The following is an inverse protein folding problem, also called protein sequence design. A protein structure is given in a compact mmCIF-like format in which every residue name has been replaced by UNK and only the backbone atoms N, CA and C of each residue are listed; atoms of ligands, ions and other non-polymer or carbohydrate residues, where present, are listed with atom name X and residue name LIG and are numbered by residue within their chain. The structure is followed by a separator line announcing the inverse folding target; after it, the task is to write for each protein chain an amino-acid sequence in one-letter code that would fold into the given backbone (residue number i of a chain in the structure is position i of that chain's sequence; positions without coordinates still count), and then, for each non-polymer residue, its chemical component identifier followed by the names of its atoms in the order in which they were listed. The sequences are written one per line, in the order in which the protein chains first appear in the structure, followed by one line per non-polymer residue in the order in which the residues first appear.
data_IF_992664784765
#
_entry.id   IF_992664784765
#
_cell.length_a   1.000
_cell.length_b   1.000
_cell.length_c   1.000
_cell.angle_alpha   90.00
_cell.angle_beta   90.00
_cell.angle_gamma   90.00
#
_symmetry.space_group_name_H-M   'P 1'
#
loop_
_entity.id
_entity.type
_entity.pdbx_description
1 polymer ?
#
# COMPACT_ATOMS: atom_id res chain seq x y z
N UNK A 1 -44.85 -68.48 -30.40
CA UNK A 1 -43.98 -68.36 -31.80
C UNK A 1 -43.09 -67.42 -31.52
N UNK A 2 -41.61 -68.17 -31.47
CA UNK A 2 -40.60 -68.29 -32.94
C UNK A 2 -40.86 -66.81 -33.94
N UNK A 3 -39.23 -66.45 -33.81
CA UNK A 3 -38.12 -66.75 -34.22
C UNK A 3 -36.99 -66.00 -33.91
N UNK A 4 -35.91 -65.85 -33.33
CA UNK A 4 -34.43 -66.23 -33.66
C UNK A 4 -33.89 -64.92 -34.61
N UNK A 5 -32.40 -64.46 -34.51
CA UNK A 5 -31.69 -63.25 -34.01
C UNK A 5 -30.47 -62.72 -34.63
N UNK A 6 -30.19 -61.88 -34.57
CA UNK A 6 -28.38 -61.25 -35.20
C UNK A 6 -28.33 -60.09 -35.46
N UNK A 7 -27.19 -59.34 -35.66
CA UNK A 7 -25.71 -59.84 -35.44
C UNK A 7 -25.00 -58.97 -34.75
N UNK A 8 -24.09 -59.20 -34.52
CA UNK A 8 -22.68 -58.54 -34.04
C UNK A 8 -22.32 -57.42 -35.02
N UNK A 9 -21.98 -56.11 -34.34
CA UNK A 9 -21.16 -55.06 -34.81
C UNK A 9 -19.74 -54.52 -34.30
N UNK A 10 -18.81 -54.96 -34.10
CA UNK A 10 -17.76 -54.61 -33.83
C UNK A 10 -17.63 -53.41 -34.08
N UNK A 11 -17.05 -52.08 -33.73
CA UNK A 11 -16.40 -50.78 -33.88
C UNK A 11 -15.58 -50.96 -33.01
N UNK A 12 -14.40 -51.31 -33.10
CA UNK A 12 -13.26 -50.41 -32.58
C UNK A 12 -13.05 -49.06 -33.03
N UNK A 13 -12.77 -48.47 -32.48
CA UNK A 13 -12.54 -46.91 -31.98
C UNK A 13 -10.93 -46.93 -31.69
N UNK A 14 -10.26 -46.95 -32.32
CA UNK A 14 -8.82 -46.37 -32.22
C UNK A 14 -8.57 -44.33 -31.43
N UNK A 15 -8.96 -45.10 -30.21
CA UNK A 15 -8.26 -43.69 -29.45
C UNK A 15 -7.02 -43.30 -30.08
N UNK A 16 -6.54 -42.09 -30.30
CA UNK A 16 -5.62 -41.45 -30.48
C UNK A 16 -5.17 -40.87 -29.19
N UNK A 17 -4.48 -41.59 -28.32
CA UNK A 17 -3.91 -40.65 -26.77
C UNK A 17 -2.91 -39.68 -27.12
N UNK A 18 -3.54 -38.50 -27.13
CA UNK A 18 -2.58 -36.99 -27.08
C UNK A 18 -1.93 -37.11 -25.72
N UNK A 19 -0.47 -36.86 -25.83
CA UNK A 19 -0.17 -36.46 -24.09
C UNK A 19 -0.48 -35.19 -23.67
N UNK A 20 -1.11 -35.19 -22.82
CA UNK A 20 -1.46 -34.40 -21.90
C UNK A 20 -0.37 -33.70 -21.27
N UNK A 21 0.38 -32.59 -21.73
CA UNK A 21 1.53 -31.78 -21.05
C UNK A 21 1.04 -31.12 -19.37
N UNK A 22 1.79 -31.36 -18.64
CA UNK A 22 1.32 -30.41 -17.65
C UNK A 22 1.24 -29.21 -18.08
N UNK A 23 0.32 -28.73 -17.89
CA UNK A 23 0.66 -27.10 -17.88
C UNK A 23 1.16 -26.63 -16.30
N UNK A 24 2.14 -25.76 -16.83
CA UNK A 24 2.94 -25.08 -15.17
C UNK A 24 1.92 -24.03 -14.75
N UNK A 25 1.91 -23.61 -13.76
CA UNK A 25 1.34 -22.42 -13.33
C UNK A 25 1.89 -21.02 -14.20
N UNK A 26 1.86 -20.24 -14.94
CA UNK A 26 1.93 -18.86 -15.55
C UNK A 26 2.20 -18.09 -13.91
N UNK A 27 3.17 -17.88 -13.51
CA UNK A 27 3.51 -16.35 -12.55
C UNK A 27 2.94 -15.89 -13.35
N UNK A 28 1.88 -15.02 -12.87
CA UNK A 28 1.46 -13.84 -13.49
C UNK A 28 2.22 -12.72 -13.30
N UNK A 29 2.85 -12.42 -14.24
CA UNK A 29 3.90 -11.35 -13.96
C UNK A 29 3.42 -10.03 -13.44
N UNK A 30 3.75 -9.15 -12.55
CA UNK A 30 3.23 -8.17 -11.46
C UNK A 30 2.72 -7.63 -12.73
N UNK A 31 1.73 -6.85 -12.70
CA UNK A 31 1.15 -5.96 -13.39
C UNK A 31 1.87 -4.54 -12.99
N UNK A 32 2.78 -4.22 -13.90
CA UNK A 32 3.08 -2.86 -13.58
C UNK A 32 2.53 -1.72 -12.30
N UNK A 33 2.64 -1.90 -10.85
CA UNK A 33 1.30 -0.92 -10.16
C UNK A 33 1.74 0.57 -11.12
N UNK A 34 0.69 1.08 -11.56
CA UNK A 34 -0.08 2.30 -11.80
C UNK A 34 0.41 3.37 -10.66
N UNK A 35 1.40 3.46 -9.81
CA UNK A 35 1.66 4.56 -9.10
C UNK A 35 2.93 4.26 -7.95
N UNK A 36 2.94 4.99 -6.74
CA UNK A 36 4.26 4.33 -5.90
C UNK A 36 3.83 3.64 -5.54
N UNK A 37 5.20 2.64 -5.53
CA UNK A 37 5.68 1.77 -4.83
C UNK A 37 5.71 1.49 -3.02
N UNK A 38 5.47 0.19 -2.31
CA UNK A 38 5.55 0.66 -0.68
C UNK A 38 7.41 1.02 -0.24
N UNK A 39 7.90 0.49 -1.01
CA UNK A 39 9.47 1.23 -0.82
C UNK A 39 9.73 2.38 -0.91
N UNK A 40 8.90 3.04 -2.53
CA UNK A 40 9.46 4.66 -2.74
C UNK A 40 8.32 5.81 -1.46
N UNK A 41 7.13 5.37 -1.13
CA UNK A 41 6.60 5.60 0.30
C UNK A 41 7.52 5.05 1.65
N UNK A 42 7.62 4.45 1.77
CA UNK A 42 8.23 4.22 2.83
C UNK A 42 10.08 5.12 2.65
N UNK A 43 10.44 5.01 1.48
CA UNK A 43 11.77 5.99 1.52
C UNK A 43 11.32 7.46 1.54
N UNK A 44 10.05 8.06 0.81
CA UNK A 44 9.64 9.48 1.16
C UNK A 44 9.17 9.84 2.60
N UNK A 45 8.74 9.06 3.56
CA UNK A 45 8.31 8.88 5.10
C UNK A 45 9.43 9.05 5.73
N UNK A 46 10.42 8.37 5.58
CA UNK A 46 11.59 8.30 6.32
C UNK A 46 12.14 9.41 5.87
N UNK A 47 12.34 9.86 4.98
CA UNK A 47 13.01 11.65 4.74
C UNK A 47 12.33 12.37 5.21
N UNK A 48 11.18 12.22 4.83
CA UNK A 48 9.76 13.67 5.08
C UNK A 48 10.48 13.59 6.43
N UNK A 49 10.10 12.43 7.76
CA UNK A 49 9.98 12.81 8.88
C UNK A 49 11.09 13.04 9.51
N UNK A 50 12.34 12.72 9.11
CA UNK A 50 13.27 12.47 9.50
C UNK A 50 13.32 12.03 11.08
N UNK A 51 14.26 12.56 11.74
CA UNK A 51 14.36 12.11 13.36
C UNK A 51 13.44 12.83 14.25
N UNK A 52 13.14 14.50 13.90
CA UNK A 52 12.31 15.56 14.68
C UNK A 52 10.68 15.32 13.88
N UNK A 53 10.78 15.22 12.61
CA UNK A 53 9.68 15.71 12.02
C UNK A 53 9.76 16.42 10.77
N UNK A 54 9.07 16.68 9.71
CA UNK A 54 9.65 17.62 8.26
C UNK A 54 9.91 18.97 8.66
N UNK A 55 11.19 18.82 8.07
CA UNK A 55 11.74 20.24 7.72
C UNK A 55 10.42 21.73 7.33
N UNK A 56 10.90 23.30 7.52
CA UNK A 56 10.65 23.42 6.44
C UNK A 56 10.07 23.64 5.39
N UNK A 57 11.15 23.32 4.35
CA UNK A 57 10.84 22.99 3.25
C UNK A 57 10.40 21.74 2.89
N UNK A 58 10.31 20.60 3.60
CA UNK A 58 9.15 19.71 3.06
C UNK A 58 7.68 19.93 3.51
N UNK A 59 7.66 20.55 4.55
CA UNK A 59 6.41 21.51 4.70
C UNK A 59 5.72 22.05 3.52
N UNK A 60 6.84 23.12 3.09
CA UNK A 60 6.43 23.84 1.82
C UNK A 60 6.38 22.88 0.57
N UNK A 61 6.57 21.78 0.53
CA UNK A 61 6.42 21.19 -0.90
C UNK A 61 6.13 19.84 -1.11
N UNK A 62 5.87 19.43 0.28
CA UNK A 62 5.44 17.80 0.02
C UNK A 62 4.17 17.39 0.84
N UNK A 63 3.60 18.65 1.14
CA UNK A 63 2.51 18.18 2.20
C UNK A 63 1.05 18.86 1.32
N UNK A 64 0.00 17.80 1.36
CA UNK A 64 -1.03 17.99 0.68
C UNK A 64 -1.88 19.48 0.71
N UNK A 65 -2.50 20.25 0.17
CA UNK A 65 -3.00 21.24 0.27
C UNK A 65 -4.24 21.39 1.61
N UNK A 66 -4.78 20.54 1.53
CA UNK A 66 -6.03 19.91 3.24
C UNK A 66 -5.07 20.20 4.05
N UNK A 67 -3.68 19.25 4.25
CA UNK A 67 -3.22 19.38 5.30
C UNK A 67 -2.42 20.82 5.79
N UNK A 68 -2.06 21.58 4.97
CA UNK A 68 -1.87 22.97 5.14
C UNK A 68 -2.84 23.72 5.72
N UNK A 69 -4.22 23.58 4.72
CA UNK A 69 -5.60 24.30 5.83
C UNK A 69 -6.12 23.79 6.60
N UNK A 70 -5.77 22.47 6.89
CA UNK A 70 -5.97 22.30 8.08
C UNK A 70 -4.92 22.44 9.66
N UNK A 71 -3.37 22.99 8.76
CA UNK A 71 -2.63 23.63 9.68
C UNK A 71 -3.16 25.01 10.43
N UNK A 72 -3.20 25.54 9.50
CA UNK A 72 -3.82 27.14 9.54
C UNK A 72 -5.03 27.30 10.43
N UNK A 73 -5.74 25.92 10.60
CA UNK A 73 -7.12 26.39 11.68
C UNK A 73 -6.53 25.39 13.00
N UNK A 74 -5.82 25.13 13.00
CA UNK A 74 -4.73 24.28 14.06
C UNK A 74 -3.76 24.54 14.93
N UNK A 75 -3.67 25.97 15.29
CA UNK A 75 -2.23 26.92 15.43
C UNK A 75 -1.45 26.19 16.96
N UNK A 76 -1.82 25.76 17.59
CA UNK A 76 -1.62 24.97 18.84
C UNK A 76 -1.00 23.42 18.74
N UNK A 77 -1.65 22.92 17.79
CA UNK A 77 -0.93 21.37 17.17
C UNK A 77 -0.41 21.47 16.03
N UNK A 78 0.85 20.61 15.43
CA UNK A 78 1.14 20.36 14.81
C UNK A 78 0.42 19.15 14.03
N UNK A 79 -0.36 19.18 12.89
CA UNK A 79 -1.52 18.07 12.24
C UNK A 79 -0.42 17.45 11.33
N UNK A 80 0.58 17.47 11.32
CA UNK A 80 1.85 16.11 10.79
C UNK A 80 2.27 15.80 11.76
N UNK A 81 2.45 15.97 12.80
CA UNK A 81 2.95 15.16 14.16
C UNK A 81 2.06 14.89 14.81
N UNK A 82 0.79 15.38 15.28
CA UNK A 82 -0.08 15.40 16.16
C UNK A 82 0.07 15.65 17.55
N UNK A 83 0.92 16.79 17.99
CA UNK A 83 1.35 17.11 18.63
C UNK A 83 2.11 18.39 18.90
N UNK A 84 2.02 19.06 19.86
CA UNK A 84 2.19 20.28 20.72
C UNK A 84 3.32 20.40 20.55
N UNK A 85 4.81 19.45 20.84
CA UNK A 85 6.15 19.43 20.85
C UNK A 85 7.02 18.83 20.03
N UNK A 86 8.30 18.95 19.54
CA UNK A 86 8.67 18.52 18.80
C UNK A 86 9.53 16.65 19.19
N UNK A 87 9.50 16.00 18.49
CA UNK A 87 9.65 14.69 19.26
C UNK A 87 11.07 14.63 18.80
N UNK A 88 11.81 13.80 20.31
CA UNK A 88 13.29 13.24 19.99
C UNK A 88 13.79 12.28 18.72
N UNK A 89 12.49 11.49 18.75
CA UNK A 89 12.93 10.28 17.59
C UNK A 89 11.58 9.62 16.77
N UNK A 90 11.39 9.92 15.41
CA UNK A 90 10.30 9.10 15.05
C UNK A 90 10.70 8.47 14.39
N UNK A 91 9.81 7.23 13.90
CA UNK A 91 9.73 5.88 13.55
C UNK A 91 8.96 5.39 12.91
N UNK A 92 8.97 4.85 11.10
CA UNK A 92 8.43 4.80 10.36
C UNK A 92 8.18 3.39 10.43
N UNK A 93 7.01 2.77 10.36
CA UNK A 93 6.30 1.55 10.51
C UNK A 93 6.30 0.60 8.95
N UNK A 94 6.11 -0.33 8.84
CA UNK A 94 5.72 -0.66 7.77
C UNK A 94 4.62 -0.13 6.46
N UNK A 95 4.90 -0.29 5.13
CA UNK A 95 3.89 0.85 4.84
C UNK A 95 2.79 -0.47 4.23
N UNK A 96 1.80 -0.31 3.98
CA UNK A 96 0.73 -0.96 2.65
C UNK A 96 0.46 -0.11 2.13
N UNK A 97 0.04 -0.62 0.93
CA UNK A 97 -0.31 -0.02 -0.25
C UNK A 97 -1.73 -0.74 -0.40
N UNK A 98 -2.61 0.65 -0.67
CA UNK A 98 -4.25 -0.01 -1.78
C UNK A 98 -4.46 0.09 -3.09
N UNK A 99 -4.38 -0.25 -3.89
CA UNK A 99 -4.18 0.07 -5.46
C UNK A 99 -4.93 0.38 -5.45
N UNK A 100 -6.39 -0.06 -5.01
CA UNK A 100 -7.93 -0.24 -5.44
C UNK A 100 -8.05 1.41 -4.73
N UNK A 101 -7.82 1.90 -3.64
CA UNK A 101 -8.10 3.45 -3.13
C UNK A 101 -7.21 3.88 -3.92
N UNK A 102 -5.91 3.92 -4.45
CA UNK A 102 -5.04 4.71 -4.75
C UNK A 102 -3.94 5.38 -3.84
N UNK A 103 -4.02 4.92 -2.63
CA UNK A 103 -3.11 5.13 -1.22
C UNK A 103 -2.21 4.33 -0.89
N UNK A 104 -1.48 4.72 -0.46
CA UNK A 104 -0.52 3.77 1.14
C UNK A 104 -0.35 4.55 2.28
N UNK A 105 -0.02 3.87 3.36
CA UNK A 105 0.00 4.32 4.39
C UNK A 105 0.77 3.63 5.69
N UNK A 106 1.77 4.25 6.40
CA UNK A 106 1.84 3.88 7.37
C UNK A 106 1.58 3.98 8.85
N UNK A 107 1.81 3.34 10.18
CA UNK A 107 1.77 3.90 11.16
C UNK A 107 3.15 4.91 11.55
N UNK A 108 3.28 5.57 12.28
CA UNK A 108 4.05 6.82 12.64
C UNK A 108 4.24 6.36 13.84
N UNK A 109 5.68 6.67 14.63
CA UNK A 109 5.45 6.69 16.06
C UNK A 109 6.79 7.72 16.71
N UNK A 110 6.11 8.21 17.86
CA UNK A 110 6.84 9.55 17.66
C UNK A 110 7.67 8.81 19.04
N UNK A 111 8.88 9.25 19.58
CA UNK A 111 9.60 8.95 20.68
C UNK A 111 9.97 10.30 21.52
N UNK A 112 9.57 10.28 23.07
CA UNK A 112 9.67 11.67 23.76
C UNK A 112 10.71 11.83 24.48
N UNK A 113 10.78 12.81 25.10
CA UNK A 113 11.87 13.17 26.77
C UNK A 113 11.48 12.50 27.96
N UNK A 114 9.68 12.01 28.22
CA UNK A 114 9.56 11.73 28.98
C UNK A 114 9.64 10.38 29.11
N UNK A 115 10.61 9.25 28.01
CA UNK A 115 10.09 8.09 27.99
C UNK A 115 9.00 7.28 27.05
N UNK A 116 7.93 8.52 27.07
CA UNK A 116 6.62 7.80 26.36
C UNK A 116 6.73 7.52 25.05
N UNK A 117 5.69 7.38 24.35
CA UNK A 117 5.36 7.08 22.70
C UNK A 117 4.30 7.12 22.09
N UNK A 118 4.04 7.80 21.12
CA UNK A 118 2.58 8.66 20.19
C UNK A 118 2.15 7.48 19.28
N UNK A 119 1.53 7.49 18.19
CA UNK A 119 1.27 6.94 16.99
C UNK A 119 0.17 7.78 16.11
N UNK A 120 0.36 8.18 15.14
CA UNK A 120 -0.23 8.22 14.22
C UNK A 120 -0.17 7.16 13.00
N UNK A 121 -1.35 7.89 12.18
CA UNK A 121 -1.41 7.43 10.61
C UNK A 121 -1.11 8.42 9.67
N UNK A 122 -0.17 8.26 8.57
CA UNK A 122 0.60 8.60 7.78
C UNK A 122 -0.10 8.44 6.42
N UNK A 123 -0.65 8.80 5.43
CA UNK A 123 -1.23 8.69 3.97
C UNK A 123 -0.61 9.21 2.85
N UNK A 124 -0.03 8.44 1.95
CA UNK A 124 0.04 8.96 0.49
C UNK A 124 -0.36 8.27 -0.63
N UNK A 125 -0.87 9.75 -1.51
CA UNK A 125 -1.59 9.56 -2.90
C UNK A 125 -0.61 8.92 -3.84
N UNK A 126 -1.03 7.28 -4.13
CA UNK A 126 0.27 6.81 -5.01
C UNK A 126 0.11 7.14 -6.52
N UNK A 127 -0.60 8.22 -6.61
CA UNK A 127 -0.65 8.96 -7.69
C UNK A 127 -0.12 10.57 -7.71
N UNK A 128 0.22 10.89 -6.79
CA UNK A 128 0.83 12.12 -6.45
C UNK A 128 2.18 12.54 -7.18
N UNK A 129 2.27 13.79 -7.85
CA UNK A 129 3.97 13.62 -8.61
C UNK A 129 4.04 15.46 -8.36
N UNK A 130 4.94 15.26 -7.38
CA UNK A 130 6.21 14.53 -6.63
C UNK A 130 5.20 13.61 -5.70
N UNK A 131 5.65 12.99 -4.86
CA UNK A 131 5.04 12.49 -3.91
C UNK A 131 5.02 13.44 -2.87
N UNK A 132 3.42 13.58 -2.13
CA UNK A 132 3.18 14.71 -1.29
C UNK A 132 2.54 13.34 0.08
N UNK A 133 2.37 13.78 1.30
CA UNK A 133 1.65 13.68 2.59
C UNK A 133 0.28 14.02 2.08
N UNK A 134 -0.37 13.61 2.20
CA UNK A 134 -1.70 14.11 1.61
C UNK A 134 -3.10 13.87 3.14
N UNK A 135 -2.80 12.71 4.02
CA UNK A 135 -3.39 13.01 5.20
C UNK A 135 -2.92 12.87 6.24
N UNK A 136 -2.89 12.59 7.59
CA UNK A 136 -2.25 12.34 8.83
C UNK A 136 -3.35 12.15 9.80
N UNK A 137 -3.49 10.94 10.57
CA UNK A 137 -5.07 10.35 11.25
C UNK A 137 -4.17 10.22 12.85
N UNK A 138 -4.79 11.11 13.70
CA UNK A 138 -3.85 11.62 14.91
C UNK A 138 -4.69 10.32 16.08
N UNK A 139 -3.98 9.52 16.20
CA UNK A 139 -4.90 8.67 17.14
C UNK A 139 -5.19 9.65 18.43
N UNK A 140 -6.51 9.61 18.65
CA UNK A 140 -7.45 9.76 19.59
C UNK A 140 -6.82 9.80 20.90
#
# INVERSE_FOLDING_TARGET
MMLKPYRLGVLLLTLLALPVMPSAPALAAPSAAKGHTAAQITDFLTRFYGHHGPSAHDRENYVSQVLRERQQVNEEVDVLLCAQNEPQRISIGPVTVAQTAAVGWSTVTTHWDSGGTDTFTAYVRLDSKPIRLDDVICAG
#
